data_IF_659328563047
#
_entry.id   IF_659328563047
#
_cell.length_a   1.000
_cell.length_b   1.000
_cell.length_c   1.000
_cell.angle_alpha   90.00
_cell.angle_beta   90.00
_cell.angle_gamma   90.00
#
_symmetry.space_group_name_H-M   'P 1'
#
loop_
_entity.id
_entity.type
_entity.pdbx_description
1 polymer ?
#
# COMPACT_ATOMS: atom_id res chain seq x y z
N UNK A 1 -3.85 23.25 -5.11
CA UNK A 1 -4.18 23.04 -3.97
C UNK A 1 -3.12 22.84 -2.94
N UNK A 2 -3.26 22.74 -1.54
CA UNK A 2 -2.27 22.62 -0.42
C UNK A 2 -2.81 21.70 0.24
N UNK A 3 -1.96 20.06 0.53
CA UNK A 3 -1.78 19.34 1.23
C UNK A 3 -1.04 18.36 2.20
N UNK A 4 -0.65 18.32 3.03
CA UNK A 4 0.23 17.89 3.89
C UNK A 4 1.56 18.13 3.72
N UNK A 5 1.87 19.73 3.66
CA UNK A 5 3.29 20.44 2.90
C UNK A 5 3.49 20.10 1.30
N UNK A 6 2.49 19.54 0.67
CA UNK A 6 2.58 19.19 -0.76
C UNK A 6 1.69 20.65 -1.25
N UNK A 7 2.44 21.63 -1.93
CA UNK A 7 1.84 22.18 -3.38
C UNK A 7 1.24 21.40 -4.85
N UNK A 8 0.21 21.43 -4.76
CA UNK A 8 -0.47 20.97 -5.81
C UNK A 8 -0.85 21.73 -6.58
N UNK A 9 -0.19 22.09 -8.31
CA UNK A 9 -0.67 23.14 -9.32
C UNK A 9 -1.29 22.29 -10.23
N UNK A 10 -2.62 22.69 -10.77
CA UNK A 10 -2.67 22.32 -12.25
C UNK A 10 -2.32 22.84 -13.56
N UNK A 11 -1.41 22.42 -13.65
CA UNK A 11 -0.90 22.96 -15.48
C UNK A 11 -1.64 22.45 -16.40
N UNK A 12 -1.95 23.68 -17.14
CA UNK A 12 -2.61 23.12 -18.70
C UNK A 12 -1.95 22.91 -19.15
N UNK A 13 -1.70 21.44 -20.49
CA UNK A 13 -0.50 20.72 -20.95
C UNK A 13 -0.71 21.73 -22.06
N UNK A 14 -1.49 22.65 -23.17
CA UNK A 14 -1.94 22.97 -23.83
C UNK A 14 -0.93 24.29 -23.74
N UNK A 15 0.01 24.49 -24.19
CA UNK A 15 0.59 25.70 -24.84
C UNK A 15 0.95 26.48 -26.01
N UNK A 16 0.19 27.35 -26.70
CA UNK A 16 0.27 27.69 -28.42
C UNK A 16 1.99 27.45 -28.78
N UNK A 17 2.94 27.97 -28.04
CA UNK A 17 4.15 27.60 -28.20
C UNK A 17 5.02 26.33 -28.25
N UNK A 18 3.80 25.18 -27.65
CA UNK A 18 4.62 23.65 -27.64
C UNK A 18 4.56 23.11 -28.89
N UNK A 19 5.67 23.24 -29.67
CA UNK A 19 6.43 22.43 -31.22
C UNK A 19 6.80 20.72 -30.42
N UNK A 20 5.33 19.83 -30.30
CA UNK A 20 6.31 18.53 -30.00
C UNK A 20 6.64 18.09 -31.70
N UNK A 21 7.95 17.49 -31.05
CA UNK A 21 8.57 16.82 -31.99
C UNK A 21 7.48 15.25 -33.03
N UNK A 22 6.72 15.42 -32.26
CA UNK A 22 5.53 14.30 -32.94
C UNK A 22 4.67 15.27 -34.30
N UNK A 23 4.66 16.34 -34.30
CA UNK A 23 3.74 17.28 -35.71
C UNK A 23 4.69 17.50 -36.41
N UNK A 24 6.33 16.75 -36.60
CA UNK A 24 6.62 16.32 -37.54
C UNK A 24 6.63 15.75 -39.11
N UNK A 25 5.87 14.94 -38.04
CA UNK A 25 5.86 13.21 -39.49
C UNK A 25 3.92 13.37 -38.91
N UNK A 26 3.20 13.97 -38.84
CA UNK A 26 1.49 14.12 -38.80
C UNK A 26 1.34 15.59 -40.01
N UNK A 27 0.28 15.29 -40.76
CA UNK A 27 -0.51 16.36 -41.66
C UNK A 27 -1.20 17.34 -40.47
N UNK A 28 -1.41 18.16 -41.32
CA UNK A 28 -1.87 19.44 -40.78
C UNK A 28 -3.52 19.19 -40.15
N UNK A 29 -4.08 18.72 -40.81
CA UNK A 29 -6.01 18.43 -39.97
C UNK A 29 -5.33 17.19 -38.51
N UNK A 30 -4.26 16.01 -38.77
CA UNK A 30 -4.60 15.46 -37.38
C UNK A 30 -3.30 16.30 -36.30
N UNK A 31 -2.90 16.96 -36.46
CA UNK A 31 -2.15 18.24 -35.36
C UNK A 31 -3.57 19.14 -35.41
N UNK A 32 -4.11 19.98 -35.75
CA UNK A 32 -5.34 20.59 -35.59
C UNK A 32 -6.25 19.24 -34.21
N UNK A 33 -6.41 18.46 -34.73
CA UNK A 33 -7.50 17.08 -33.91
C UNK A 33 -6.58 17.32 -32.98
N UNK A 34 -5.19 16.81 -32.77
CA UNK A 34 -4.91 16.77 -31.76
C UNK A 34 -4.21 18.05 -30.37
N UNK A 35 -4.13 18.96 -31.38
CA UNK A 35 -4.33 20.25 -30.49
C UNK A 35 -5.48 20.42 -29.51
N UNK A 36 -6.51 19.90 -30.33
CA UNK A 36 -8.31 20.40 -29.89
C UNK A 36 -8.17 19.51 -28.45
N UNK A 37 -7.46 18.17 -28.67
CA UNK A 37 -7.72 17.51 -27.37
C UNK A 37 -6.78 17.15 -26.23
N UNK A 38 -5.73 17.75 -26.75
CA UNK A 38 -4.40 18.35 -25.97
C UNK A 38 -5.20 19.48 -24.58
N UNK A 39 -6.18 20.44 -25.53
CA UNK A 39 -6.68 21.43 -24.35
C UNK A 39 -7.50 21.00 -23.43
N UNK A 40 -8.03 19.93 -23.40
CA UNK A 40 -8.38 19.09 -22.21
C UNK A 40 -7.22 18.00 -21.60
N UNK A 41 -5.86 18.37 -21.74
CA UNK A 41 -5.19 17.22 -20.91
C UNK A 41 -4.56 18.47 -19.82
N UNK A 42 -4.71 18.06 -18.84
CA UNK A 42 -3.63 18.75 -17.65
C UNK A 42 -2.64 18.34 -16.61
N UNK A 43 -1.24 18.74 -16.44
CA UNK A 43 -0.40 17.88 -15.71
C UNK A 43 -0.49 18.63 -14.43
N UNK A 44 -0.12 17.57 -13.53
CA UNK A 44 -0.36 18.36 -11.99
C UNK A 44 1.06 17.96 -11.49
N UNK A 45 1.54 19.69 -11.62
CA UNK A 45 2.57 19.75 -10.50
C UNK A 45 2.72 19.47 -9.25
N UNK A 46 3.47 18.58 -8.42
CA UNK A 46 3.29 18.51 -7.35
C UNK A 46 4.70 19.05 -6.29
N UNK A 47 4.85 20.23 -5.70
CA UNK A 47 6.11 20.79 -5.04
C UNK A 47 6.29 20.65 -3.83
N UNK A 48 7.10 20.40 -2.96
CA UNK A 48 7.36 20.85 -1.58
C UNK A 48 6.40 22.82 -1.43
N UNK A 49 5.64 22.22 -0.13
CA UNK A 49 5.46 23.55 0.01
C UNK A 49 6.84 24.71 1.06
N UNK A 50 6.95 25.43 0.18
CA UNK A 50 8.21 26.12 1.10
C UNK A 50 7.67 26.87 2.29
N UNK A 51 6.52 27.15 2.26
CA UNK A 51 5.73 27.85 3.75
C UNK A 51 5.51 27.01 4.80
N UNK A 52 5.62 25.72 4.45
CA UNK A 52 5.42 24.48 5.37
C UNK A 52 6.18 24.30 6.69
N UNK A 53 5.39 24.87 7.81
CA UNK A 53 6.47 24.94 9.20
C UNK A 53 5.81 23.49 9.51
N UNK A 54 6.48 22.18 9.55
CA UNK A 54 5.72 21.13 10.48
C UNK A 54 5.34 21.68 12.06
N UNK A 55 4.18 21.96 12.03
CA UNK A 55 3.56 22.05 13.55
C UNK A 55 4.68 21.10 14.60
N UNK A 56 5.29 21.12 15.42
CA UNK A 56 6.21 20.33 15.93
C UNK A 56 5.24 19.51 17.45
N UNK A 57 3.73 19.84 16.76
CA UNK A 57 2.58 19.55 18.18
C UNK A 57 2.08 18.37 17.00
N UNK A 58 2.24 17.34 15.41
CA UNK A 58 2.19 16.36 15.48
C UNK A 58 3.27 15.07 16.10
N UNK A 59 3.41 15.53 17.58
CA UNK A 59 3.93 14.00 18.89
C UNK A 59 3.12 13.26 18.06
N UNK A 60 3.88 12.66 16.94
CA UNK A 60 3.81 11.10 17.21
C UNK A 60 3.43 10.77 18.71
N UNK A 61 2.35 10.30 19.09
CA UNK A 61 1.55 9.97 20.42
C UNK A 61 2.67 8.10 20.38
N UNK A 62 4.53 8.23 20.34
CA UNK A 62 5.09 7.48 20.68
C UNK A 62 4.48 6.38 21.92
N UNK A 63 3.39 6.67 22.77
CA UNK A 63 3.08 5.66 23.97
C UNK A 63 1.73 4.95 23.54
N UNK A 64 2.01 4.34 22.27
CA UNK A 64 0.86 3.44 21.82
C UNK A 64 1.70 1.72 20.99
N UNK A 65 2.52 1.25 21.99
CA UNK A 65 3.38 0.23 21.88
C UNK A 65 4.55 0.21 21.42
N UNK A 66 5.84 -0.14 22.35
CA UNK A 66 6.92 -0.37 22.05
C UNK A 66 6.73 -1.41 21.02
N UNK A 67 6.94 -0.92 19.61
CA UNK A 67 7.05 -2.17 18.44
C UNK A 67 8.77 -1.81 18.14
N UNK A 68 9.30 -2.43 18.85
CA UNK A 68 10.89 -2.73 18.56
C UNK A 68 11.36 -2.81 16.85
N UNK A 69 11.78 -1.89 16.50
CA UNK A 69 11.41 -1.78 14.66
C UNK A 69 12.84 -2.50 14.26
N UNK A 70 13.62 -3.04 15.13
CA UNK A 70 14.61 -3.59 14.85
C UNK A 70 15.15 -5.31 15.30
N UNK A 71 13.22 -5.72 15.27
CA UNK A 71 13.41 -6.88 15.55
C UNK A 71 13.48 -7.21 14.03
N UNK A 72 14.34 -8.79 14.00
CA UNK A 72 14.60 -9.85 12.73
C UNK A 72 13.37 -10.16 12.24
N UNK A 73 13.07 -9.84 11.21
CA UNK A 73 11.19 -11.00 10.36
C UNK A 73 11.29 -12.45 10.47
N UNK A 74 11.00 -12.91 11.84
CA UNK A 74 10.57 -14.21 11.85
C UNK A 74 8.96 -14.27 11.77
N UNK A 75 8.55 -15.45 10.88
CA UNK A 75 7.40 -16.33 11.24
C UNK A 75 7.42 -17.25 11.76
N UNK A 76 6.71 -17.44 12.61
CA UNK A 76 6.11 -18.88 13.25
C UNK A 76 4.78 -19.42 13.04
N UNK A 77 4.58 -20.42 12.35
CA UNK A 77 3.31 -21.16 11.73
C UNK A 77 3.32 -22.51 12.49
N UNK A 78 1.97 -22.82 12.92
CA UNK A 78 1.19 -23.90 13.23
C UNK A 78 -0.02 -24.22 12.77
N UNK A 79 -0.41 -25.44 12.12
CA UNK A 79 -1.63 -26.07 11.38
C UNK A 79 -2.33 -27.26 12.61
N UNK A 80 -3.17 -26.66 13.25
CA UNK A 80 -3.88 -27.57 13.38
C UNK A 80 -5.80 -27.91 13.43
N UNK A 81 -5.96 -28.74 13.49
CA UNK A 81 -7.40 -28.81 12.98
C UNK A 81 -8.03 -28.24 11.74
N UNK A 82 -7.06 -28.09 11.28
CA UNK A 82 -7.11 -27.08 9.26
C UNK A 82 -7.23 -25.05 9.79
N UNK A 83 -7.08 -25.02 10.57
CA UNK A 83 -6.83 -23.84 11.14
C UNK A 83 -5.36 -24.02 10.83
N UNK A 84 -4.74 -22.43 10.04
CA UNK A 84 -3.23 -21.98 10.35
C UNK A 84 -3.35 -20.78 11.22
N UNK A 85 -2.39 -21.14 12.19
CA UNK A 85 -1.93 -20.35 13.18
C UNK A 85 -0.79 -19.55 12.70
N UNK A 86 -0.32 -18.22 12.59
CA UNK A 86 0.79 -17.46 12.45
C UNK A 86 0.89 -16.06 13.37
N UNK A 87 2.36 -16.14 13.37
CA UNK A 87 2.88 -15.18 14.00
C UNK A 87 4.01 -14.47 13.01
N UNK A 88 3.27 -13.22 13.09
CA UNK A 88 4.38 -12.58 12.21
C UNK A 88 5.43 -10.83 12.92
N UNK A 89 6.69 -11.12 12.96
CA UNK A 89 7.30 -10.24 13.64
C UNK A 89 8.21 -9.25 12.79
N UNK A 90 8.92 -8.23 12.96
CA UNK A 90 9.64 -7.57 11.95
C UNK A 90 8.61 -6.50 11.11
N UNK A 91 9.34 -6.77 10.01
CA UNK A 91 9.03 -5.65 8.82
C UNK A 91 8.50 -6.85 7.42
N UNK A 92 7.72 -6.43 7.06
CA UNK A 92 7.00 -6.94 5.53
C UNK A 92 6.93 -6.27 4.50
N UNK A 93 8.31 -6.71 3.97
CA UNK A 93 8.44 -5.96 2.55
C UNK A 93 8.50 -6.81 1.26
N UNK A 94 9.52 -6.52 0.29
CA UNK A 94 9.88 -7.01 -0.85
C UNK A 94 10.86 -7.93 -0.73
N UNK A 95 11.42 -8.21 0.04
CA UNK A 95 12.88 -9.10 1.01
C UNK A 95 11.61 -9.95 1.23
N UNK A 96 10.72 -9.77 2.26
CA UNK A 96 10.25 -10.85 3.67
C UNK A 96 9.27 -11.72 3.03
N UNK A 97 8.04 -10.85 2.01
CA UNK A 97 6.93 -11.32 1.62
C UNK A 97 7.40 -12.59 1.35
N UNK A 98 8.38 -13.16 0.37
CA UNK A 98 8.75 -14.28 -0.73
C UNK A 98 8.40 -15.00 0.49
N UNK A 99 8.90 -15.06 1.87
CA UNK A 99 9.26 -15.98 2.87
C UNK A 99 8.47 -16.59 3.43
N UNK A 100 7.63 -15.43 3.53
CA UNK A 100 6.15 -15.72 4.34
C UNK A 100 5.08 -16.29 3.18
N UNK A 101 5.29 -16.08 2.13
CA UNK A 101 4.40 -17.26 1.34
C UNK A 101 5.15 -18.16 0.80
N UNK A 102 6.34 -18.80 0.67
CA UNK A 102 6.66 -20.13 1.51
C UNK A 102 6.33 -20.77 2.22
N UNK A 103 6.44 -20.04 3.35
CA UNK A 103 5.92 -21.09 4.69
C UNK A 103 4.27 -21.22 4.25
N UNK A 104 3.53 -20.31 3.95
CA UNK A 104 2.46 -20.83 3.68
C UNK A 104 1.77 -21.80 2.74
N UNK A 105 3.01 -21.99 1.24
CA UNK A 105 2.44 -22.86 1.06
C UNK A 105 2.66 -24.35 1.03
N UNK A 106 3.98 -24.30 2.26
CA UNK A 106 4.78 -25.44 3.03
C UNK A 106 3.82 -26.02 4.27
N UNK A 107 3.24 -24.63 4.29
CA UNK A 107 1.60 -25.56 5.69
C UNK A 107 0.89 -26.62 4.93
N UNK A 108 0.94 -27.11 3.70
CA UNK A 108 0.13 -27.67 2.70
C UNK A 108 -1.58 -27.72 2.71
N UNK A 109 -2.34 -28.75 2.31
CA UNK A 109 -3.48 -28.26 1.56
C UNK A 109 -4.56 -28.65 2.61
N UNK A 110 -5.41 -27.83 2.63
CA UNK A 110 -6.80 -28.50 3.82
C UNK A 110 -6.93 -27.35 5.27
N UNK A 111 -6.02 -26.00 4.32
CA UNK A 111 -6.17 -24.99 5.11
C UNK A 111 -7.96 -24.33 4.82
N UNK A 112 -8.51 -24.56 6.16
CA UNK A 112 -9.95 -23.88 6.53
C UNK A 112 -10.00 -22.63 7.04
N UNK A 113 -9.11 -22.34 7.48
CA UNK A 113 -8.86 -20.89 8.25
C UNK A 113 -7.28 -20.96 8.56
N UNK A 114 -7.45 -18.66 8.32
CA UNK A 114 -5.98 -18.44 8.93
C UNK A 114 -6.12 -17.43 10.21
N UNK A 115 -5.42 -17.86 10.91
CA UNK A 115 -5.29 -16.81 12.03
C UNK A 115 -3.85 -16.21 12.01
N UNK A 116 -3.55 -14.77 11.93
CA UNK A 116 -2.24 -14.18 11.80
C UNK A 116 -2.46 -12.68 13.03
N UNK A 117 -1.33 -13.24 13.85
CA UNK A 117 -1.05 -12.39 14.57
C UNK A 117 0.08 -11.37 14.22
N UNK A 118 -0.21 -10.00 14.15
CA UNK A 118 0.70 -9.18 13.81
C UNK A 118 1.19 -7.80 14.86
N UNK A 119 0.94 -8.15 16.25
CA UNK A 119 0.91 -7.20 17.46
C UNK A 119 2.78 -6.94 16.94
N UNK A 120 4.01 -7.63 16.82
CA UNK A 120 5.44 -7.43 16.93
C UNK A 120 5.30 -7.22 14.94
N UNK A 121 4.47 -6.95 14.33
CA UNK A 121 4.73 -6.02 13.31
C UNK A 121 4.57 -4.51 12.88
N UNK A 122 6.26 -4.30 13.06
CA UNK A 122 6.62 -2.71 12.38
C UNK A 122 5.70 -2.18 11.05
N UNK A 123 6.16 -3.01 10.02
CA UNK A 123 5.68 -2.26 8.43
C UNK A 123 5.12 -3.34 7.51
N UNK A 124 4.50 -2.86 6.93
CA UNK A 124 3.97 -4.07 5.69
C UNK A 124 4.12 -3.03 4.18
N UNK A 125 4.82 -3.45 3.34
CA UNK A 125 4.29 -2.86 1.95
C UNK A 125 3.48 -3.60 1.20
N UNK A 126 3.16 -3.19 -0.59
CA UNK A 126 2.73 -3.49 -1.20
C UNK A 126 3.03 -5.40 -1.47
N UNK A 127 3.95 -5.49 -1.33
CA UNK A 127 4.29 -7.05 -1.71
C UNK A 127 3.69 -7.73 -0.35
N UNK A 128 3.85 -7.12 0.60
CA UNK A 128 3.52 -8.02 2.17
C UNK A 128 1.67 -8.12 1.93
N UNK A 129 1.32 -7.00 1.71
CA UNK A 129 -0.64 -6.87 1.01
C UNK A 129 -0.82 -7.47 0.16
N UNK A 130 0.35 -7.38 -0.40
CA UNK A 130 -0.05 -9.03 -2.16
C UNK A 130 -0.46 -10.34 -1.24
N UNK A 131 0.99 -10.33 -0.46
CA UNK A 131 0.57 -12.46 0.24
C UNK A 131 -0.60 -12.51 0.74
N UNK A 132 -0.54 -11.31 2.23
CA UNK A 132 -1.73 -11.56 2.87
C UNK A 132 -2.63 -11.72 1.95
N UNK A 133 -3.31 -11.22 0.66
CA UNK A 133 -4.66 -11.55 0.25
C UNK A 133 -4.40 -12.62 -0.74
N UNK A 134 -3.24 -13.21 -1.54
CA UNK A 134 -2.98 -14.46 -1.84
C UNK A 134 -3.28 -15.43 -0.46
N UNK A 135 -3.01 -15.76 0.52
CA UNK A 135 -3.52 -16.56 1.71
C UNK A 135 -5.53 -16.20 1.87
N UNK A 136 -5.72 -15.09 2.05
CA UNK A 136 -7.27 -14.95 2.02
C UNK A 136 -8.11 -15.27 0.73
N UNK A 137 -7.62 -15.12 -0.09
CA UNK A 137 -8.03 -15.91 -1.58
C UNK A 137 -8.03 -17.48 -1.78
N UNK A 138 -7.20 -17.74 -0.83
CA UNK A 138 -7.19 -18.97 -1.09
C UNK A 138 -7.93 -20.24 -0.18
N UNK A 139 -8.57 -19.19 1.16
CA UNK A 139 -9.88 -19.67 1.84
C UNK A 139 -10.65 -19.80 1.45
N UNK A 140 -11.88 -20.78 1.58
CA UNK A 140 -12.98 -21.03 0.62
C UNK A 140 -14.09 -19.54 1.64
N UNK A 141 -14.04 -19.90 2.90
CA UNK A 141 -14.69 -18.79 3.49
C UNK A 141 -14.08 -17.56 3.75
N UNK A 142 -14.28 -16.19 3.97
CA UNK A 142 -13.39 -15.36 4.03
C UNK A 142 -13.63 -15.02 5.27
N UNK A 143 -14.69 -15.52 5.91
CA UNK A 143 -15.22 -15.27 7.44
C UNK A 143 -13.83 -15.89 8.55
N UNK A 144 -13.29 -17.19 7.97
CA UNK A 144 -12.31 -17.68 8.64
C UNK A 144 -10.82 -17.36 8.37
N UNK A 145 -10.56 -15.87 7.72
CA UNK A 145 -9.50 -15.24 7.94
C UNK A 145 -9.59 -14.08 8.94
N UNK A 146 -8.50 -14.33 9.87
CA UNK A 146 -8.53 -13.13 10.60
C UNK A 146 -6.90 -12.89 11.05
N UNK A 147 -6.64 -11.49 11.54
CA UNK A 147 -5.75 -10.66 11.74
C UNK A 147 -5.60 -10.24 13.30
N UNK A 148 -4.97 -10.51 13.98
CA UNK A 148 -5.21 -9.92 15.03
C UNK A 148 -3.70 -8.89 15.84
N UNK A 149 -3.91 -8.40 16.90
CA UNK A 149 -2.81 -7.69 17.27
C UNK A 149 -2.36 -6.31 16.27
N UNK A 150 -3.39 -5.78 15.54
CA UNK A 150 -3.10 -4.51 14.43
C UNK A 150 -3.22 -3.24 15.21
N UNK A 151 -1.75 -2.71 15.31
CA UNK A 151 -1.57 -1.74 15.70
C UNK A 151 -1.72 -0.42 14.73
N UNK A 152 -1.47 0.47 15.26
CA UNK A 152 -2.00 1.75 14.48
C UNK A 152 -1.45 2.13 13.43
N UNK A 153 0.27 1.96 13.24
CA UNK A 153 0.70 2.32 11.95
C UNK A 153 0.45 1.00 11.46
N UNK A 154 -0.14 -0.13 11.07
CA UNK A 154 -0.25 -1.30 10.00
C UNK A 154 -2.08 -0.89 9.89
N UNK A 155 -2.52 -0.69 11.30
CA UNK A 155 -3.90 0.13 10.49
C UNK A 155 -4.06 1.27 9.69
N UNK A 156 -3.42 2.58 10.12
CA UNK A 156 -3.46 3.54 8.77
C UNK A 156 -2.99 2.87 7.43
N UNK A 157 -1.51 1.95 7.35
CA UNK A 157 -1.58 1.71 5.82
C UNK A 157 -2.51 0.80 5.41
N UNK A 158 -3.50 -0.09 6.20
CA UNK A 158 -4.62 -0.91 5.93
C UNK A 158 -5.63 0.06 5.24
N UNK A 159 -6.44 0.93 5.94
CA UNK A 159 -6.90 2.00 5.77
C UNK A 159 -6.91 3.24 3.95
N UNK A 160 -5.73 3.41 4.38
CA UNK A 160 -5.55 4.41 3.00
C UNK A 160 -4.99 3.45 2.03
N UNK A 161 -4.71 2.41 2.07
CA UNK A 161 -4.46 1.18 0.94
C UNK A 161 -5.98 0.75 0.48
N UNK A 162 -6.86 1.20 1.44
CA UNK A 162 -8.54 0.45 1.21
C UNK A 162 -8.25 -1.61 1.46
N UNK A 163 -7.00 -1.95 2.48
CA UNK A 163 -6.96 -3.46 2.69
C UNK A 163 -7.96 -3.49 3.87
N UNK A 164 -8.38 -2.34 4.90
CA UNK A 164 -9.04 -2.45 5.73
C UNK A 164 -10.30 -2.94 5.63
N UNK A 165 -11.10 -3.20 4.63
CA UNK A 165 -12.44 -4.00 4.15
C UNK A 165 -12.05 -5.29 4.03
N UNK A 166 -10.63 -5.98 3.67
CA UNK A 166 -10.96 -7.40 3.67
C UNK A 166 -9.92 -7.87 4.97
N UNK A 167 -9.49 -7.10 5.87
CA UNK A 167 -8.61 -7.99 7.26
C UNK A 167 -9.08 -7.36 8.51
N UNK A 168 -9.75 -6.30 8.35
CA UNK A 168 -10.19 -5.34 9.51
C UNK A 168 -11.86 -5.72 9.67
N UNK A 169 -12.36 -6.61 10.32
CA UNK A 169 -13.51 -6.55 10.80
C UNK A 169 -13.93 -5.38 11.32
N UNK A 170 -15.32 -5.15 10.95
CA UNK A 170 -15.79 -3.62 11.46
C UNK A 170 -16.50 -4.07 12.73
#
# INVERSE_FOLDING_TARGET
YRSRGLLVEKVPYFREDLRLHLFDAMTDEEIERLKENMKHVNVWKITPDPDFKEEENAVWDSSEADIDTELPFEVKSSLRDGLLEMSIQGRMDTITAPQLLKQFQEAGEGITGIHIDVSRMAYVSSAGLRVLLIMYKSLKDKDSFELTGVNAAIREIMETTGFDQFFLKP
#
